data_IF_463525708566
#
_entry.id   IF_463525708566
#
_cell.length_a   1.000
_cell.length_b   1.000
_cell.length_c   1.000
_cell.angle_alpha   90.00
_cell.angle_beta   90.00
_cell.angle_gamma   90.00
#
_symmetry.space_group_name_H-M   'P 1'
#
loop_
_entity.id
_entity.type
_entity.pdbx_description
1 polymer ?
#
# COMPACT_ATOMS: atom_id res chain seq x y z
N UNK A 1 -41.94 5.06 -12.87
CA UNK A 1 -41.70 6.30 -12.64
C UNK A 1 -40.40 5.25 -11.81
N UNK A 2 -39.22 5.22 -12.25
CA UNK A 2 -38.09 4.98 -11.64
C UNK A 2 -36.89 5.98 -10.26
N UNK A 3 -37.71 5.18 -9.10
CA UNK A 3 -37.59 6.15 -8.21
C UNK A 3 -36.16 6.78 -8.18
N UNK A 4 -35.84 7.54 -8.33
CA UNK A 4 -34.43 8.38 -8.07
C UNK A 4 -33.27 7.54 -7.20
N UNK A 5 -32.41 6.80 -7.37
CA UNK A 5 -31.57 6.08 -6.60
C UNK A 5 -30.74 7.67 -6.17
N UNK A 6 -30.87 7.13 -4.53
CA UNK A 6 -30.42 7.82 -3.48
C UNK A 6 -28.46 7.92 -4.10
N UNK A 7 -28.18 9.30 -4.00
CA UNK A 7 -26.48 9.37 -4.16
C UNK A 7 -26.11 8.61 -3.05
N UNK A 8 -24.80 7.92 -3.17
CA UNK A 8 -23.97 7.32 -2.68
C UNK A 8 -22.84 8.49 -2.07
N UNK A 9 -22.37 9.22 -1.03
CA UNK A 9 -20.89 9.85 -0.76
C UNK A 9 -19.96 8.78 0.16
N UNK A 10 -18.84 9.06 -0.67
CA UNK A 10 -17.43 8.48 -0.50
C UNK A 10 -16.35 9.10 0.16
N UNK A 11 -15.83 9.31 1.67
CA UNK A 11 -15.39 10.10 1.89
C UNK A 11 -13.89 9.55 1.86
N UNK A 12 -12.85 9.87 1.34
CA UNK A 12 -11.62 9.27 0.96
C UNK A 12 -11.39 8.79 -0.67
N UNK A 13 -10.61 9.43 -1.54
CA UNK A 13 -10.45 8.72 -2.87
C UNK A 13 -8.93 7.64 -2.96
N UNK A 14 -8.61 6.76 -1.66
CA UNK A 14 -7.80 5.99 -1.84
C UNK A 14 -7.92 4.88 -2.46
N UNK A 15 -7.43 3.46 -2.18
CA UNK A 15 -7.66 2.72 -3.03
C UNK A 15 -9.19 1.92 -2.59
N UNK A 16 -9.55 2.26 -1.36
CA UNK A 16 -10.60 1.40 -0.92
C UNK A 16 -11.82 2.09 -1.64
N UNK A 17 -11.82 3.80 -1.42
CA UNK A 17 -12.78 4.52 -1.56
C UNK A 17 -12.99 4.70 -3.05
N UNK A 18 -12.11 4.05 -3.98
CA UNK A 18 -11.98 4.17 -5.53
C UNK A 18 -12.54 2.76 -5.50
N UNK A 19 -12.78 2.14 -5.37
CA UNK A 19 -13.25 0.32 -5.45
C UNK A 19 -14.61 0.44 -5.23
N UNK A 20 -15.27 1.16 -3.83
CA UNK A 20 -16.12 1.29 -3.29
C UNK A 20 -17.61 2.20 -4.58
N UNK A 21 -16.52 3.20 -4.90
CA UNK A 21 -17.30 4.12 -6.12
C UNK A 21 -17.52 3.30 -7.41
N UNK A 22 -16.68 2.51 -7.51
CA UNK A 22 -16.80 1.43 -9.02
C UNK A 22 -17.66 0.65 -8.75
N UNK A 23 -17.51 -0.18 -8.00
CA UNK A 23 -18.63 -0.79 -7.63
C UNK A 23 -20.12 -0.56 -7.30
N UNK A 24 -20.48 0.46 -6.64
CA UNK A 24 -21.72 1.07 -6.90
C UNK A 24 -22.24 1.86 -8.16
N UNK A 25 -21.03 2.83 -8.72
CA UNK A 25 -21.62 2.83 -10.04
C UNK A 25 -21.58 1.78 -10.89
N UNK A 26 -21.27 0.74 -11.09
CA UNK A 26 -21.65 -0.19 -11.85
C UNK A 26 -22.78 -1.25 -11.53
N UNK A 27 -23.40 -0.64 -10.58
CA UNK A 27 -24.56 -0.83 -9.91
C UNK A 27 -25.23 0.11 -10.00
N UNK A 28 -24.96 0.82 -11.00
CA UNK A 28 -26.07 2.14 -11.43
C UNK A 28 -26.47 2.99 -10.26
N UNK A 29 -25.63 3.30 -9.11
CA UNK A 29 -25.82 4.26 -7.76
C UNK A 29 -24.92 5.15 -7.96
N UNK A 30 -25.54 6.21 -8.52
CA UNK A 30 -24.68 7.71 -8.06
C UNK A 30 -23.88 7.97 -7.07
N UNK A 31 -22.78 8.23 -7.11
CA UNK A 31 -21.65 8.31 -6.73
C UNK A 31 -20.90 9.73 -6.66
N UNK A 32 -20.43 10.42 -5.60
CA UNK A 32 -19.96 11.78 -5.08
C UNK A 32 -18.61 11.00 -4.14
N UNK A 33 -17.39 11.34 -4.64
CA UNK A 33 -16.28 10.96 -4.24
C UNK A 33 -15.47 12.36 -3.48
N UNK A 34 -15.70 12.28 -2.08
CA UNK A 34 -15.14 13.79 -1.33
C UNK A 34 -13.57 13.63 -1.15
N UNK A 35 -12.78 14.00 -2.10
CA UNK A 35 -10.97 13.90 -1.93
C UNK A 35 -10.48 15.42 -1.26
N UNK A 36 -9.40 15.26 -0.12
CA UNK A 36 -9.43 16.43 0.43
C UNK A 36 -8.22 16.93 -0.31
N UNK A 37 -7.19 16.05 -0.92
CA UNK A 37 -5.98 16.45 -2.14
C UNK A 37 -6.89 16.86 -3.55
N UNK A 38 -5.93 17.74 -4.32
CA UNK A 38 -4.77 18.21 -4.16
C UNK A 38 -4.89 19.73 -3.08
N UNK A 39 -6.16 19.86 -2.62
CA UNK A 39 -6.50 21.15 -1.82
C UNK A 39 -5.50 21.08 0.12
N UNK A 40 -5.32 20.08 0.09
CA UNK A 40 -5.32 20.02 1.79
C UNK A 40 -4.51 18.59 1.55
N UNK A 41 -2.76 18.68 1.42
CA UNK A 41 -2.21 17.44 1.32
C UNK A 41 -1.65 16.29 2.27
N UNK A 42 -0.63 15.62 2.65
CA UNK A 42 -0.68 14.63 3.66
C UNK A 42 0.57 14.57 3.52
N UNK A 43 1.40 14.43 4.34
CA UNK A 43 3.03 14.00 4.17
C UNK A 43 3.41 12.78 3.34
N UNK A 44 2.75 11.89 3.36
CA UNK A 44 2.58 10.77 2.20
C UNK A 44 2.37 10.91 0.94
N UNK A 45 1.27 11.54 0.50
CA UNK A 45 0.69 11.69 -0.94
C UNK A 45 1.79 12.75 -1.47
N UNK A 46 1.83 12.19 -2.60
CA UNK A 46 2.79 13.08 -3.80
C UNK A 46 2.15 13.10 -4.80
N UNK A 47 0.76 13.74 -5.44
CA UNK A 47 0.10 13.30 -6.25
C UNK A 47 -1.79 13.97 -5.55
N UNK A 48 -2.21 14.69 -6.81
CA UNK A 48 -3.53 14.44 -6.35
C UNK A 48 -4.40 13.32 -6.72
N UNK A 49 -3.81 12.25 -7.34
CA UNK A 49 -4.69 11.06 -7.68
C UNK A 49 -5.31 10.21 -6.85
N UNK A 50 -6.57 9.91 -7.84
CA UNK A 50 -7.22 8.47 -6.56
C UNK A 50 -6.29 7.30 -6.26
N UNK A 51 -6.24 6.91 -5.41
CA UNK A 51 -5.88 5.15 -5.49
C UNK A 51 -4.22 5.13 -5.36
N UNK A 52 -3.23 6.17 -5.19
CA UNK A 52 -2.09 6.58 -4.70
C UNK A 52 -1.95 5.56 -3.81
N UNK A 53 -0.73 5.08 -3.79
CA UNK A 53 0.12 4.22 -2.93
C UNK A 53 0.99 4.78 -2.64
N UNK A 54 0.83 5.15 -1.26
CA UNK A 54 1.87 5.83 -0.49
C UNK A 54 2.92 4.66 0.55
N UNK A 55 2.64 3.46 0.66
CA UNK A 55 3.69 2.93 1.35
C UNK A 55 4.33 2.38 0.75
N UNK A 56 3.76 1.49 -0.47
CA UNK A 56 4.53 0.13 -1.15
C UNK A 56 3.81 0.24 -2.57
N UNK A 57 4.69 -0.10 -3.31
CA UNK A 57 4.24 -0.92 -4.48
C UNK A 57 3.41 -1.66 -4.75
N UNK A 58 3.34 -2.35 -3.89
CA UNK A 58 3.20 -3.69 -3.93
C UNK A 58 1.49 -4.06 -3.26
N UNK A 59 0.74 -5.14 -3.75
CA UNK A 59 -0.11 -5.98 -3.03
C UNK A 59 -0.07 -7.33 -2.52
N UNK A 60 1.27 -7.39 -2.57
CA UNK A 60 1.58 -8.81 -1.66
C UNK A 60 1.32 -9.98 -3.04
N UNK A 61 1.48 -11.25 -2.14
CA UNK A 61 1.13 -12.34 -2.71
C UNK A 61 0.14 -12.32 -3.71
N UNK A 62 0.13 -12.71 -5.21
CA UNK A 62 -0.85 -13.22 -5.70
C UNK A 62 -1.10 -13.99 -6.06
N UNK A 63 -0.80 -15.27 -5.63
CA UNK A 63 -1.05 -16.81 -5.34
C UNK A 63 -2.05 -17.14 -4.82
N UNK A 64 -3.47 -17.44 -6.08
CA UNK A 64 -4.99 -17.34 -5.16
C UNK A 64 -5.09 -18.95 -4.57
N UNK A 65 -4.12 -19.95 -4.66
CA UNK A 65 -4.47 -20.89 -4.35
C UNK A 65 -3.61 -21.67 -2.73
N UNK A 66 -2.72 -20.47 -2.63
CA UNK A 66 -1.71 -21.05 -1.62
C UNK A 66 -1.41 -19.65 -0.64
N UNK A 67 -2.38 -18.81 -0.76
CA UNK A 67 -2.15 -17.25 -0.19
C UNK A 67 -3.48 -16.91 -0.17
N UNK A 68 -3.91 -15.99 0.89
CA UNK A 68 -5.27 -15.82 1.51
C UNK A 68 -5.32 -14.72 0.75
N UNK A 69 -4.03 -13.54 0.40
CA UNK A 69 -4.25 -12.32 -0.31
C UNK A 69 -4.45 -12.46 -1.78
N UNK A 70 -3.70 -13.15 -2.17
CA UNK A 70 -4.06 -13.53 -3.41
C UNK A 70 -5.47 -14.36 -3.66
N UNK A 71 -6.10 -15.18 -3.04
CA UNK A 71 -7.48 -15.42 -3.11
C UNK A 71 -8.31 -14.36 -2.82
N UNK A 72 -8.03 -12.94 -2.35
CA UNK A 72 -9.07 -11.92 -2.20
C UNK A 72 -8.54 -11.47 -3.48
N UNK A 73 -7.66 -11.17 -4.32
CA UNK A 73 -7.48 -10.94 -5.51
C UNK A 73 -8.26 -11.18 -6.70
N UNK A 74 -7.87 -12.27 -6.04
CA UNK A 74 -8.91 -13.29 -7.37
C UNK A 74 -10.38 -13.05 -7.28
N UNK A 75 -10.89 -12.98 -5.87
CA UNK A 75 -11.94 -12.74 -5.85
C UNK A 75 -12.55 -11.14 -6.41
N UNK A 76 -11.91 -10.10 -6.01
CA UNK A 76 -11.64 -9.00 -6.53
C UNK A 76 -12.02 -8.94 -7.59
N UNK A 77 -11.22 -10.08 -8.69
CA UNK A 77 -10.90 -10.06 -10.03
C UNK A 77 -12.41 -10.40 -10.53
N UNK A 78 -12.89 -11.54 -9.84
CA UNK A 78 -14.36 -11.80 -10.41
C UNK A 78 -15.35 -10.69 -10.11
N UNK A 79 -15.29 -9.85 -9.00
CA UNK A 79 -15.92 -9.22 -8.99
C UNK A 79 -15.81 -7.59 -10.01
N UNK A 80 -15.28 -8.01 -11.06
CA UNK A 80 -15.05 -6.88 -11.74
C UNK A 80 -14.31 -5.80 -11.53
N UNK A 81 -13.63 -5.66 -10.42
CA UNK A 81 -13.07 -4.67 -9.67
C UNK A 81 -12.00 -3.74 -10.49
N UNK A 82 -12.04 -2.21 -10.21
CA UNK A 82 -11.18 -1.41 -10.95
C UNK A 82 -9.90 -1.16 -10.34
N UNK A 83 -9.71 -1.37 -9.11
CA UNK A 83 -8.09 -1.65 -8.07
C UNK A 83 -7.09 -2.86 -9.45
N UNK A 84 -7.62 -4.04 -8.92
CA UNK A 84 -7.64 -5.52 -9.82
C UNK A 84 -7.36 -5.28 -10.98
N UNK A 85 -7.94 -4.93 -11.79
CA UNK A 85 -8.00 -4.39 -13.44
C UNK A 85 -7.04 -3.90 -13.97
N UNK A 86 -6.40 -2.23 -12.50
CA UNK A 86 -6.20 -1.65 -13.04
C UNK A 86 -4.39 -2.01 -12.79
N UNK A 87 -4.21 -2.87 -11.55
CA UNK A 87 -3.02 -3.77 -11.41
C UNK A 87 -2.53 -4.35 -12.71
N UNK A 88 -3.33 -5.03 -12.73
CA UNK A 88 -2.97 -5.94 -13.93
C UNK A 88 -2.37 -5.53 -15.31
N UNK A 89 -2.13 -4.03 -15.54
CA UNK A 89 -2.00 -3.54 -16.66
C UNK A 89 -0.85 -3.17 -16.46
N UNK A 90 -0.77 -2.42 -14.73
CA UNK A 90 0.22 -1.81 -14.77
C UNK A 90 1.36 -2.64 -13.91
N UNK A 91 1.36 -3.86 -14.36
CA UNK A 91 2.56 -4.65 -13.56
C UNK A 91 3.50 -5.01 -13.39
N UNK A 92 4.46 -5.23 -12.57
CA UNK A 92 6.08 -4.92 -12.64
C UNK A 92 6.37 -6.24 -12.29
N UNK A 93 7.55 -6.97 -12.69
CA UNK A 93 8.16 -7.85 -12.21
C UNK A 93 7.83 -8.04 -10.75
N UNK A 94 8.22 -9.06 -10.22
CA UNK A 94 7.46 -8.97 -8.30
C UNK A 94 8.21 -10.57 -7.65
N UNK A 95 8.05 -11.63 -8.42
CA UNK A 95 8.07 -13.27 -8.11
C UNK A 95 6.40 -13.39 -8.79
N UNK A 96 6.54 -13.89 -7.03
CA UNK A 96 4.64 -14.75 -6.95
C UNK A 96 4.21 -13.14 -6.26
N UNK A 97 4.36 -12.09 -6.41
CA UNK A 97 3.68 -10.66 -5.76
C UNK A 97 3.18 -10.11 -6.86
N UNK A 98 2.16 -9.52 -6.51
CA UNK A 98 1.76 -8.61 -7.37
C UNK A 98 2.06 -6.90 -6.98
N UNK A 99 3.09 -6.68 -8.02
CA UNK A 99 3.78 -4.95 -7.71
C UNK A 99 3.20 -4.34 -8.87
N UNK A 100 2.93 -2.66 -8.57
CA UNK A 100 2.70 -1.88 -9.83
C UNK A 100 3.55 -0.75 -9.96
N UNK A 101 3.81 -0.48 -11.35
CA UNK A 101 4.02 1.09 -11.51
C UNK A 101 3.00 2.17 -10.97
N UNK A 102 3.26 3.14 -9.61
CA UNK A 102 2.26 3.47 -8.93
C UNK A 102 1.80 4.61 -9.48
N UNK A 103 2.45 5.69 -10.49
CA UNK A 103 2.47 6.54 -10.79
C UNK A 103 1.20 6.39 -12.20
N UNK A 104 1.62 5.68 -13.30
CA UNK A 104 0.58 4.99 -13.98
C UNK A 104 -0.80 4.42 -13.70
N UNK A 105 -0.48 3.84 -12.38
CA UNK A 105 -2.07 3.01 -11.95
C UNK A 105 -2.65 4.01 -11.23
N UNK A 106 -1.84 4.81 -10.40
CA UNK A 106 -3.19 5.96 -9.49
C UNK A 106 -3.82 6.54 -10.71
N UNK A 107 -2.71 7.15 -11.88
CA UNK A 107 -3.52 8.06 -13.20
C UNK A 107 -4.71 7.07 -13.72
N UNK A 108 -4.16 6.04 -14.15
CA UNK A 108 -4.69 5.03 -14.40
C UNK A 108 -6.44 4.96 -13.67
N UNK A 109 -6.34 4.83 -12.86
CA UNK A 109 -7.26 4.72 -11.77
C UNK A 109 -8.42 5.80 -11.62
N UNK A 110 -7.47 7.21 -11.48
CA UNK A 110 -7.95 8.20 -11.76
C UNK A 110 -8.76 8.76 -12.94
N UNK A 111 -8.41 8.31 -14.01
CA UNK A 111 -9.12 8.77 -15.06
C UNK A 111 -10.51 7.89 -15.46
N UNK A 112 -10.13 6.51 -15.09
CA UNK A 112 -11.68 5.63 -15.19
C UNK A 112 -12.32 6.18 -14.31
N UNK A 113 -12.59 6.50 -13.00
CA UNK A 113 -13.29 6.85 -12.48
C UNK A 113 -13.77 8.08 -12.63
N UNK A 114 -12.81 9.31 -12.96
CA UNK A 114 -13.32 10.69 -13.78
C UNK A 114 -14.41 10.39 -15.43
N UNK A 115 -14.28 9.40 -16.13
CA UNK A 115 -14.51 9.04 -17.29
C UNK A 115 -15.95 7.92 -16.66
N UNK A 116 -16.57 7.69 -15.99
CA UNK A 116 -18.09 7.00 -15.10
C UNK A 116 -18.84 8.39 -15.49
N UNK A 117 -20.07 8.01 -15.87
CA UNK A 117 -21.21 8.94 -15.76
C UNK A 117 -21.71 8.94 -14.71
N UNK A 118 -22.08 8.14 -13.86
CA UNK A 118 -22.33 8.03 -12.50
C UNK A 118 -21.61 8.66 -11.53
N UNK A 119 -20.19 8.48 -11.65
CA UNK A 119 -18.96 9.15 -10.31
C UNK A 119 -18.51 10.77 -10.74
N UNK A 120 -18.76 11.12 -9.51
CA UNK A 120 -18.20 12.66 -9.45
C UNK A 120 -17.25 12.72 -8.30
N UNK A 121 -16.06 13.31 -8.40
CA UNK A 121 -15.03 13.76 -8.09
C UNK A 121 -15.25 15.27 -7.27
N UNK A 122 -15.37 15.50 -5.76
CA UNK A 122 -15.50 16.89 -5.42
C UNK A 122 -14.37 16.89 -4.62
N UNK A 123 -13.39 17.62 -4.73
CA UNK A 123 -12.00 18.16 -4.28
C UNK A 123 -12.05 19.23 -2.89
N UNK A 124 -12.42 18.34 -2.04
CA UNK A 124 -12.65 19.31 -0.83
C UNK A 124 -12.86 18.09 0.37
N UNK A 125 -12.62 19.10 1.52
CA UNK A 125 -12.30 18.32 2.85
C UNK A 125 -13.58 17.97 3.59
N UNK A 126 -13.58 16.90 4.00
CA UNK A 126 -14.92 16.75 4.96
C UNK A 126 -14.38 16.34 6.47
N UNK A 127 -14.93 17.39 7.50
CA UNK A 127 -14.49 17.85 8.45
C UNK A 127 -15.35 17.23 9.91
N UNK A 128 -16.25 16.71 9.25
CA UNK A 128 -17.67 16.23 10.20
C UNK A 128 -17.95 15.08 9.66
N UNK A 129 -18.90 14.38 10.83
CA UNK A 129 -19.45 13.10 10.09
C UNK A 129 -20.76 13.71 9.92
N UNK A 130 -21.43 13.12 8.19
CA UNK A 130 -22.66 13.63 7.84
C UNK A 130 -23.88 13.02 9.06
N UNK A 131 -24.47 13.76 8.88
CA UNK A 131 -25.80 13.29 9.54
C UNK A 131 -26.89 13.12 9.16
N UNK A 132 -27.25 12.61 7.56
CA UNK A 132 -28.30 12.08 7.03
C UNK A 132 -27.53 11.93 5.56
N UNK A 133 -28.59 10.89 4.88
CA UNK A 133 -28.10 9.87 3.14
C UNK A 133 -26.91 8.79 3.78
N UNK A 134 -26.49 8.31 2.67
CA UNK A 134 -26.21 7.22 2.51
C UNK A 134 -24.14 7.67 2.61
N UNK A 135 -23.61 7.31 3.46
CA UNK A 135 -21.86 7.35 3.30
C UNK A 135 -20.61 6.46 3.71
N UNK A 136 -19.91 6.79 3.05
CA UNK A 136 -18.93 5.50 3.20
C UNK A 136 -17.59 6.44 3.41
N UNK A 137 -17.02 5.85 4.81
CA UNK A 137 -15.51 6.58 5.16
C UNK A 137 -14.57 5.44 5.15
N UNK A 138 -14.04 5.94 3.68
CA UNK A 138 -12.68 4.82 3.10
C UNK A 138 -11.54 5.80 3.31
N UNK A 139 -11.19 6.63 4.48
CA UNK A 139 -9.69 7.83 4.27
C UNK A 139 -9.30 7.08 4.35
N UNK A 140 -9.02 5.96 5.31
CA UNK A 140 -7.68 5.04 5.44
C UNK A 140 -6.72 5.26 6.85
N UNK A 141 -5.78 5.25 7.28
CA UNK A 141 -4.80 5.87 8.11
C UNK A 141 -4.52 7.77 8.03
N UNK A 142 -4.34 7.79 7.07
CA UNK A 142 -4.36 9.37 6.49
C UNK A 142 -5.91 10.11 6.77
N UNK A 143 -6.48 9.83 7.45
CA UNK A 143 -7.68 10.85 7.63
C UNK A 143 -7.41 12.65 8.05
N UNK A 144 -7.52 13.38 7.67
CA UNK A 144 -7.61 14.62 8.16
C UNK A 144 -7.97 14.65 9.79
N UNK A 145 -6.87 15.54 10.25
CA UNK A 145 -7.44 15.73 11.82
C UNK A 145 -8.47 16.17 12.84
N UNK A 146 -9.25 16.97 11.69
CA UNK A 146 -10.54 17.34 12.14
C UNK A 146 -11.55 15.97 11.83
N UNK A 147 -11.61 15.20 10.98
CA UNK A 147 -12.36 14.10 10.26
C UNK A 147 -12.21 13.16 11.71
N UNK A 148 -10.99 13.11 12.12
CA UNK A 148 -10.30 11.73 13.08
C UNK A 148 -10.67 12.14 14.04
N UNK A 149 -11.03 13.19 14.58
CA UNK A 149 -11.86 13.91 15.92
C UNK A 149 -12.97 13.91 15.77
N UNK A 150 -13.78 14.14 14.60
CA UNK A 150 -15.09 13.41 14.96
C UNK A 150 -15.34 11.77 14.52
N UNK A 151 -14.84 11.25 13.99
CA UNK A 151 -14.82 10.57 14.42
C UNK A 151 -14.77 9.29 15.64
N UNK A 152 -13.20 9.99 16.21
CA UNK A 152 -13.50 9.47 17.44
C UNK A 152 -14.35 9.93 18.65
N UNK A 153 -14.34 11.07 18.66
CA UNK A 153 -15.97 11.79 19.36
C UNK A 153 -17.06 10.31 18.93
N UNK A 154 -17.23 10.41 17.99
CA UNK A 154 -18.50 9.22 17.97
C UNK A 154 -18.74 7.46 17.53
N UNK A 155 -17.26 7.09 17.91
CA UNK A 155 -17.07 5.72 17.81
C UNK A 155 -16.41 5.84 19.83
N UNK A 156 -15.55 6.54 20.66
CA UNK A 156 -15.45 6.24 21.90
C UNK A 156 -13.51 5.81 21.76
N UNK A 157 -13.07 5.84 20.56
CA UNK A 157 -11.89 5.07 19.93
C UNK A 157 -11.07 6.32 20.29
N UNK A 158 -10.03 6.27 21.21
CA UNK A 158 -8.95 7.21 20.71
C UNK A 158 -7.64 7.32 19.82
N UNK A 159 -7.35 7.06 18.64
CA UNK A 159 -7.12 7.03 17.63
C UNK A 159 -7.26 6.22 16.42
N UNK A 160 -6.84 6.87 15.31
CA UNK A 160 -6.55 5.97 14.32
C UNK A 160 -4.36 6.08 14.12
N UNK A 161 -4.24 4.87 14.06
CA UNK A 161 -2.95 4.69 14.07
C UNK A 161 -2.37 4.56 12.82
N UNK A 162 -1.17 5.43 12.41
CA UNK A 162 -0.26 5.78 10.82
C UNK A 162 0.99 4.92 11.47
N UNK A 163 1.49 4.17 10.30
CA UNK A 163 3.17 4.24 10.23
C UNK A 163 3.37 4.15 8.80
N UNK A 164 4.59 5.25 8.87
CA UNK A 164 5.15 5.15 7.32
C UNK A 164 6.50 4.60 7.41
N UNK A 165 6.15 3.22 6.48
CA UNK A 165 7.79 3.01 6.29
C UNK A 165 8.24 3.34 5.19
N UNK A 166 9.37 4.14 5.33
CA UNK A 166 10.26 4.66 3.98
C UNK A 166 10.97 3.15 3.87
N UNK A 167 11.38 3.23 2.71
CA UNK A 167 11.28 1.89 1.65
C UNK A 167 12.79 2.70 1.26
N UNK A 168 13.98 2.50 1.42
CA UNK A 168 15.35 3.35 1.00
C UNK A 168 14.98 3.19 -0.75
N UNK A 169 15.45 4.12 -1.57
CA UNK A 169 15.23 3.83 -2.92
C UNK A 169 17.16 4.28 -3.20
N UNK A 170 17.38 3.17 -3.94
CA UNK A 170 18.91 3.19 -4.28
C UNK A 170 19.09 3.03 -5.99
N UNK A 171 19.82 4.24 -6.53
CA UNK A 171 20.25 4.14 -8.13
C UNK A 171 20.71 3.15 -8.34
N UNK A 172 20.43 2.47 -9.60
CA UNK A 172 20.55 1.21 -10.30
C UNK A 172 22.19 1.20 -10.55
N UNK A 173 22.80 2.28 -11.22
CA UNK A 173 24.47 2.18 -11.38
C UNK A 173 25.24 2.12 -9.99
N UNK A 174 24.62 2.66 -8.56
CA UNK A 174 25.05 2.56 -7.68
C UNK A 174 25.68 1.35 -7.04
N UNK A 175 24.94 -0.19 -7.50
CA UNK A 175 25.12 -1.52 -7.25
C UNK A 175 25.92 -2.08 -7.98
N UNK A 176 26.93 -2.81 -7.24
CA UNK A 176 28.05 -3.54 -7.11
C UNK A 176 27.74 -5.04 -7.63
N UNK A 177 27.34 -5.25 -8.81
CA UNK A 177 26.77 -6.19 -9.09
C UNK A 177 27.70 -7.50 -9.77
N UNK A 178 29.25 -7.52 -9.31
CA UNK A 178 29.88 -8.32 -9.16
C UNK A 178 29.94 -8.79 -7.42
N UNK A 179 28.93 -8.38 -6.36
CA UNK A 179 28.91 -9.21 -5.13
C UNK A 179 27.00 -9.33 -5.60
N UNK A 180 25.85 -8.31 -5.54
CA UNK A 180 25.07 -8.75 -5.65
C UNK A 180 24.00 -9.49 -7.40
N UNK A 181 23.18 -10.07 -7.02
CA UNK A 181 22.86 -10.96 -7.85
C UNK A 181 21.26 -10.68 -8.36
N UNK A 182 20.34 -11.26 -9.21
CA UNK A 182 18.68 -11.06 -9.51
C UNK A 182 18.60 -12.13 -9.29
N UNK A 183 17.46 -12.88 -8.17
CA UNK A 183 16.90 -13.87 -8.01
C UNK A 183 15.73 -13.59 -7.20
N UNK A 184 14.79 -14.20 -7.41
CA UNK A 184 13.08 -14.19 -6.76
C UNK A 184 13.61 -15.62 -5.97
N UNK A 185 13.22 -15.93 -4.74
CA UNK A 185 13.63 -16.38 -3.96
C UNK A 185 12.63 -17.98 -4.20
N UNK A 186 13.16 -19.34 -4.38
CA UNK A 186 13.03 -20.52 -4.79
C UNK A 186 12.79 -20.14 -6.88
N UNK A 187 12.79 -19.54 -7.41
CA UNK A 187 12.59 -18.89 -8.76
C UNK A 187 11.35 -18.99 -9.10
N UNK A 188 10.77 -18.36 -8.24
CA UNK A 188 9.17 -17.94 -8.30
C UNK A 188 9.10 -16.88 -9.27
N UNK A 189 7.95 -17.38 -10.34
CA UNK A 189 7.99 -16.69 -11.49
C UNK A 189 7.59 -17.80 -12.68
N UNK A 190 6.46 -17.23 -13.57
CA UNK A 190 6.17 -17.69 -14.72
C UNK A 190 7.15 -17.71 -16.08
N UNK A 191 7.38 -16.34 -15.69
CA UNK A 191 9.04 -15.83 -16.79
C UNK A 191 10.28 -15.55 -16.30
N UNK A 192 11.34 -15.40 -16.92
CA UNK A 192 12.50 -15.34 -16.55
C UNK A 192 12.97 -14.32 -15.30
N UNK A 193 12.27 -12.83 -16.47
CA UNK A 193 12.39 -11.49 -15.39
C UNK A 193 11.75 -11.80 -14.08
N UNK A 194 10.54 -12.53 -13.56
CA UNK A 194 9.85 -12.70 -12.50
C UNK A 194 10.84 -13.35 -11.49
N UNK A 195 11.49 -14.86 -12.34
CA UNK A 195 12.72 -15.31 -11.79
C UNK A 195 14.02 -14.44 -10.82
N UNK A 196 13.90 -13.41 -12.17
CA UNK A 196 14.88 -12.28 -11.49
C UNK A 196 14.68 -10.98 -11.17
N UNK A 197 13.47 -10.70 -10.31
CA UNK A 197 12.85 -9.95 -10.03
C UNK A 197 13.33 -8.79 -9.14
N UNK A 198 14.21 -9.67 -8.07
CA UNK A 198 14.80 -9.34 -6.69
C UNK A 198 16.19 -9.09 -6.54
N UNK A 199 16.83 -8.12 -5.98
CA UNK A 199 18.39 -7.66 -5.97
C UNK A 199 18.68 -8.37 -4.61
N UNK A 200 19.51 -9.15 -4.48
CA UNK A 200 20.41 -9.98 -3.46
C UNK A 200 21.78 -9.22 -3.54
N UNK A 201 21.75 -9.00 -1.84
CA UNK A 201 23.14 -8.64 -1.09
C UNK A 201 23.65 -9.23 0.00
N UNK A 202 24.43 -9.99 -0.66
CA UNK A 202 24.64 -11.72 0.77
C UNK A 202 25.42 -10.44 1.95
N UNK A 203 25.35 -11.06 3.00
CA UNK A 203 26.27 -10.71 4.00
C UNK A 203 26.72 -12.07 4.44
N UNK A 204 28.26 -12.04 4.98
CA UNK A 204 28.66 -12.72 6.00
C UNK A 204 28.01 -12.57 7.43
N UNK A 205 28.54 -13.13 8.37
CA UNK A 205 28.47 -13.27 9.73
C UNK A 205 29.02 -11.60 10.60
N UNK A 206 30.47 -11.50 9.48
CA UNK A 206 31.15 -10.29 10.49
C UNK A 206 30.24 -8.99 9.93
N UNK A 207 29.90 -8.89 8.80
CA UNK A 207 29.21 -8.16 7.54
C UNK A 207 27.75 -7.85 8.29
N UNK A 208 27.23 -8.90 9.11
CA UNK A 208 25.42 -8.81 9.44
C UNK A 208 25.67 -8.20 10.52
N UNK A 209 26.60 -8.74 11.36
CA UNK A 209 26.72 -8.31 12.58
C UNK A 209 26.98 -6.80 12.89
N UNK A 210 27.92 -5.79 11.51
CA UNK A 210 27.96 -4.84 11.84
C UNK A 210 26.93 -4.41 11.44
N UNK A 211 26.22 -4.67 10.74
CA UNK A 211 24.86 -3.87 10.02
C UNK A 211 23.61 -3.78 11.48
N UNK A 212 23.90 -4.75 11.91
CA UNK A 212 22.79 -4.84 13.12
C UNK A 212 23.36 -3.70 14.35
N UNK A 213 24.65 -3.83 14.55
CA UNK A 213 25.40 -2.51 15.32
C UNK A 213 24.94 -1.39 14.91
N UNK A 214 25.18 -1.12 13.64
CA UNK A 214 25.01 0.20 13.13
C UNK A 214 23.56 0.54 12.99
N UNK A 215 22.62 -0.41 12.56
CA UNK A 215 21.04 -0.19 12.69
C UNK A 215 20.61 0.40 14.14
N UNK A 216 21.04 -0.40 15.29
CA UNK A 216 20.42 -0.10 16.45
C UNK A 216 21.22 1.13 16.75
N UNK A 217 22.29 1.59 16.34
CA UNK A 217 22.97 2.58 17.02
C UNK A 217 22.48 3.99 15.82
N UNK A 218 21.82 3.65 15.08
CA UNK A 218 21.09 4.42 13.86
C UNK A 218 20.22 5.79 14.56
N UNK A 219 20.52 6.84 14.07
CA UNK A 219 19.40 8.08 14.31
C UNK A 219 17.64 7.58 14.27
N UNK A 220 16.72 7.47 15.24
CA UNK A 220 15.26 6.81 14.71
C UNK A 220 14.47 8.03 14.33
N UNK A 221 13.79 8.02 13.41
CA UNK A 221 12.33 9.01 13.18
C UNK A 221 11.33 9.01 14.81
N UNK A 222 11.19 10.24 15.67
CA UNK A 222 10.55 10.12 16.62
C UNK A 222 9.22 10.13 15.74
N UNK A 223 8.52 9.39 16.75
CA UNK A 223 6.97 9.31 16.78
C UNK A 223 6.24 11.07 16.77
N UNK A 224 5.29 10.74 15.80
CA UNK A 224 4.59 12.09 15.62
C UNK A 224 3.85 12.12 17.05
N UNK A 225 3.11 13.60 18.03
CA UNK A 225 2.18 13.32 18.37
C UNK A 225 0.99 12.95 18.16
N UNK A 226 0.73 11.83 19.06
CA UNK A 226 -0.86 10.78 18.72
C UNK A 226 -0.20 9.57 17.38
N UNK A 227 0.69 9.52 17.60
CA UNK A 227 1.46 8.05 16.79
C UNK A 227 1.61 7.22 17.97
N UNK A 228 0.89 6.20 18.32
CA UNK A 228 0.93 5.24 19.59
C UNK A 228 1.47 4.14 19.05
N UNK A 229 2.56 3.61 19.81
CA UNK A 229 3.26 2.35 19.25
C UNK A 229 2.36 0.95 19.16
N UNK A 230 1.55 0.78 18.17
CA UNK A 230 0.66 0.06 17.84
C UNK A 230 0.97 -0.64 16.85
N UNK A 231 2.50 -1.24 16.28
CA UNK A 231 3.10 -2.01 15.01
C UNK A 231 2.14 -2.79 14.67
N UNK A 232 1.58 -2.64 13.23
CA UNK A 232 1.37 -4.32 12.29
C UNK A 232 2.33 -5.06 12.67
N UNK A 233 1.94 -6.49 13.19
CA UNK A 233 2.88 -7.66 13.44
C UNK A 233 3.29 -7.93 11.95
N UNK A 234 2.89 -7.56 10.39
CA UNK A 234 2.99 -7.65 9.17
C UNK A 234 3.94 -6.70 8.69
N UNK A 235 4.15 -5.76 9.17
CA UNK A 235 4.94 -4.21 9.10
C UNK A 235 5.76 -3.22 9.68
N UNK A 236 6.63 -4.31 10.74
CA UNK A 236 7.39 -4.07 11.44
C UNK A 236 8.64 -3.52 10.69
N UNK A 237 9.11 -2.22 11.80
CA UNK A 237 10.31 -1.78 10.92
C UNK A 237 11.36 -2.59 11.25
N UNK A 238 12.39 -2.24 10.44
CA UNK A 238 13.27 -3.46 10.72
C UNK A 238 14.19 -3.17 11.99
N UNK A 239 14.06 -2.03 12.29
CA UNK A 239 15.20 -1.28 13.98
C UNK A 239 14.40 -2.04 14.74
N UNK A 240 12.82 -1.92 14.51
CA UNK A 240 12.47 -2.84 15.90
C UNK A 240 12.20 -4.10 15.77
N UNK A 241 12.51 -4.55 14.35
CA UNK A 241 12.68 -5.96 14.85
C UNK A 241 14.35 -6.58 14.86
N UNK A 242 15.21 -5.58 14.50
CA UNK A 242 16.52 -5.88 14.98
C UNK A 242 16.41 -5.70 16.84
N UNK A 243 15.64 -4.76 17.39
CA UNK A 243 15.38 -4.63 18.84
C UNK A 243 15.04 -6.06 19.42
N UNK A 244 14.01 -6.27 19.42
CA UNK A 244 13.88 -7.61 19.41
C UNK A 244 14.27 -9.05 19.49
N UNK A 245 15.70 -9.16 18.79
CA UNK A 245 16.53 -9.88 19.10
C UNK A 245 17.57 -9.67 17.87
N UNK A 246 18.87 -9.95 17.74
CA UNK A 246 20.25 -10.05 17.21
C UNK A 246 19.51 -11.23 15.92
N UNK A 247 19.16 -11.91 15.83
CA UNK A 247 19.01 -12.60 14.92
C UNK A 247 17.55 -12.68 14.36
N UNK A 248 16.45 -11.78 14.90
CA UNK A 248 15.32 -11.60 14.61
C UNK A 248 15.39 -11.36 12.55
N UNK A 249 16.16 -10.83 12.25
CA UNK A 249 16.66 -10.54 10.64
C UNK A 249 16.73 -11.90 10.12
N UNK A 250 17.84 -12.42 10.48
CA UNK A 250 18.27 -13.23 9.97
C UNK A 250 17.29 -14.48 9.78
N UNK A 251 16.40 -14.69 10.93
CA UNK A 251 15.68 -15.36 10.78
C UNK A 251 14.28 -15.60 10.09
N UNK A 252 14.06 -14.22 9.77
CA UNK A 252 12.82 -13.07 9.35
C UNK A 252 12.97 -12.64 8.09
N UNK A 253 12.97 -11.51 7.58
CA UNK A 253 12.81 -10.86 6.27
C UNK A 253 14.36 -11.35 5.86
N UNK A 254 15.57 -11.35 5.91
CA UNK A 254 17.06 -11.58 5.87
C UNK A 254 16.84 -13.21 5.53
N UNK A 255 16.11 -13.90 5.85
CA UNK A 255 16.44 -15.29 5.86
C UNK A 255 16.84 -15.70 4.56
N UNK A 256 18.51 -16.50 4.03
CA UNK A 256 18.87 -16.60 2.98
C UNK A 256 18.15 -18.02 2.24
N UNK A 257 16.80 -18.28 2.25
CA UNK A 257 15.87 -19.39 2.00
C UNK A 257 15.79 -19.96 0.66
N UNK A 258 16.20 -20.27 -0.25
CA UNK A 258 15.59 -20.22 -1.76
C UNK A 258 16.39 -19.55 -2.87
N UNK A 259 17.86 -18.99 -2.20
CA UNK A 259 18.29 -18.22 -3.38
C UNK A 259 19.87 -19.39 -3.44
N UNK A 260 20.63 -19.25 -4.64
CA UNK A 260 21.44 -19.61 -4.92
C UNK A 260 22.80 -18.42 -4.67
N UNK A 261 23.93 -17.90 -4.20
CA UNK A 261 24.37 -16.96 -4.45
C UNK A 261 25.52 -17.35 -5.24
N UNK A 262 25.65 -16.80 -7.09
CA UNK A 262 26.26 -17.23 -7.91
C UNK A 262 28.07 -16.84 -7.99
N UNK A 263 28.65 -15.82 -6.74
CA UNK A 263 29.99 -15.46 -6.23
C UNK A 263 29.97 -16.36 -5.63
N UNK A 264 29.43 -17.53 -4.86
CA UNK A 264 30.07 -18.39 -4.05
C UNK A 264 31.27 -19.22 -3.65
#
# INVERSE_FOLDING_TARGET
MAGMTERLHIIGGGLAGSEAAWQAAQMGVPVTIHEMRPKVGTFAHQSGDLAEMVCSNSFRSDDSEQNAVGLLHWEMRAAGGIIMATADKHRLPAGGALAVDREPFAASVTAALKAHPLIEVSYEEVTELPTSGHWIIATGPLTSDALSAAIAKATGADALAFFDAIAPIVYSDSINMDVAWMQSRYDKGESEEEQKAYLNCPMDETQYNAFIDALLAADKTEFREGETAGYFDGCLPIEVMAERGRETLRFGPMKPVGLTNPHA
#
